data_IF_924644662036
#
_entry.id   IF_924644662036
#
_cell.length_a   1.000
_cell.length_b   1.000
_cell.length_c   1.000
_cell.angle_alpha   90.00
_cell.angle_beta   90.00
_cell.angle_gamma   90.00
#
_symmetry.space_group_name_H-M   'P 1'
#
loop_
_entity.id
_entity.type
_entity.pdbx_description
1 polymer ?
#
# COMPACT_ATOMS: atom_id res chain seq x y z
N UNK A 1 -6.47 25.10 -19.28
CA UNK A 1 -5.64 23.94 -19.85
C UNK A 1 -4.31 24.29 -19.44
N UNK A 2 -4.43 23.29 -18.30
CA UNK A 2 -2.54 23.71 -17.35
C UNK A 2 -1.69 22.67 -17.59
N UNK A 3 -1.83 21.70 -18.71
CA UNK A 3 -0.61 20.90 -19.46
C UNK A 3 -0.87 20.98 -20.51
N UNK A 4 0.28 21.17 -21.65
CA UNK A 4 0.49 20.54 -22.90
C UNK A 4 0.76 18.96 -23.14
N UNK A 5 -0.61 18.72 -22.35
CA UNK A 5 0.14 16.99 -22.30
C UNK A 5 -1.05 16.54 -23.97
N UNK A 6 -0.01 16.16 -24.82
CA UNK A 6 -0.72 15.38 -26.11
C UNK A 6 -0.49 13.55 -25.59
N UNK A 7 -2.03 13.32 -25.65
CA UNK A 7 -2.14 11.95 -26.16
C UNK A 7 -1.65 11.16 -26.89
N UNK A 8 -1.74 11.60 -27.92
CA UNK A 8 -1.07 11.35 -29.51
C UNK A 8 0.49 11.34 -29.52
N UNK A 9 1.14 11.89 -29.10
CA UNK A 9 2.77 11.36 -28.71
C UNK A 9 3.22 10.79 -28.06
N UNK A 10 4.06 10.41 -28.27
CA UNK A 10 4.94 8.69 -27.63
C UNK A 10 5.31 9.66 -26.28
N UNK A 11 5.58 8.75 -25.39
CA UNK A 11 5.72 9.28 -23.61
C UNK A 11 7.12 9.06 -23.35
N UNK A 12 7.73 10.15 -23.07
CA UNK A 12 9.33 9.59 -22.42
C UNK A 12 9.25 9.11 -21.03
N UNK A 13 10.12 8.56 -20.61
CA UNK A 13 10.74 7.39 -19.41
C UNK A 13 11.16 8.72 -18.44
N UNK A 14 10.72 10.12 -18.76
CA UNK A 14 10.83 11.26 -17.94
C UNK A 14 9.59 11.49 -17.34
N UNK A 15 8.54 11.54 -17.87
CA UNK A 15 7.41 11.75 -17.43
C UNK A 15 7.06 10.93 -16.57
N UNK A 16 6.19 11.50 -15.39
CA UNK A 16 5.13 10.66 -14.29
C UNK A 16 4.30 9.80 -14.76
N UNK A 17 3.53 9.32 -14.13
CA UNK A 17 3.08 7.81 -14.23
C UNK A 17 1.96 8.00 -15.40
N UNK A 18 1.61 7.34 -16.40
CA UNK A 18 0.39 7.06 -17.77
C UNK A 18 1.13 8.19 -18.62
N UNK A 19 2.58 8.69 -18.47
CA UNK A 19 3.15 10.11 -19.29
C UNK A 19 2.94 11.05 -18.55
N UNK A 20 1.96 11.23 -17.94
CA UNK A 20 1.46 12.46 -17.30
C UNK A 20 3.01 13.67 -17.12
N UNK A 21 2.48 14.80 -16.71
CA UNK A 21 3.18 15.76 -16.01
C UNK A 21 4.13 15.38 -14.69
N UNK A 22 5.69 15.47 -14.17
CA UNK A 22 5.23 15.06 -13.00
C UNK A 22 4.87 16.41 -11.88
N UNK A 23 3.86 16.92 -11.78
CA UNK A 23 2.99 17.95 -11.16
C UNK A 23 2.84 17.92 -9.92
N UNK A 24 3.41 17.43 -8.91
CA UNK A 24 2.81 17.77 -7.15
C UNK A 24 2.01 18.70 -7.22
N UNK A 25 2.44 19.99 -7.46
CA UNK A 25 1.19 21.16 -6.90
C UNK A 25 0.14 20.88 -7.48
N UNK A 26 -0.10 20.69 -8.84
CA UNK A 26 -1.55 20.63 -9.26
C UNK A 26 -2.28 19.37 -9.44
N UNK A 27 -1.48 18.45 -9.14
CA UNK A 27 -2.28 17.33 -9.40
C UNK A 27 -3.04 16.76 -8.23
N UNK A 28 -4.70 16.50 -8.52
CA UNK A 28 -5.85 15.93 -7.55
C UNK A 28 -5.58 14.55 -6.73
N UNK A 29 -5.06 13.54 -7.58
CA UNK A 29 -4.24 12.26 -6.97
C UNK A 29 -3.57 12.59 -6.94
N UNK A 30 -2.62 11.66 -5.70
CA UNK A 30 -1.52 11.25 -5.20
C UNK A 30 -1.12 10.38 -4.83
N UNK A 31 -0.54 9.53 -5.57
CA UNK A 31 0.11 7.71 -5.52
C UNK A 31 1.33 7.81 -4.78
N UNK A 32 1.05 6.96 -3.78
CA UNK A 32 2.33 6.78 -2.81
C UNK A 32 2.62 5.47 -2.66
N UNK A 33 4.09 5.04 -3.13
CA UNK A 33 4.52 3.83 -3.55
C UNK A 33 5.02 3.52 -2.31
N UNK A 34 4.72 1.90 -1.92
CA UNK A 34 5.20 1.31 -0.52
C UNK A 34 5.57 0.02 -1.21
N UNK A 35 6.78 -0.15 -1.44
CA UNK A 35 7.55 -1.55 -1.80
C UNK A 35 7.53 -2.08 -0.47
N UNK A 36 6.45 -2.74 0.00
CA UNK A 36 6.53 -3.94 1.05
C UNK A 36 5.99 -5.00 1.02
N UNK A 37 6.04 -6.41 1.43
CA UNK A 37 6.14 -7.25 0.71
C UNK A 37 6.68 -8.29 2.47
N UNK A 38 6.94 -7.77 3.46
CA UNK A 38 7.80 -8.25 4.61
C UNK A 38 7.03 -9.75 5.36
N UNK A 39 5.53 -9.78 5.53
CA UNK A 39 4.42 -10.36 6.05
C UNK A 39 4.05 -11.56 5.14
N UNK A 40 4.15 -11.23 3.65
CA UNK A 40 3.91 -12.54 2.34
C UNK A 40 4.28 -14.27 2.76
N UNK A 41 3.26 -14.93 2.92
CA UNK A 41 3.74 -16.43 3.20
C UNK A 41 3.51 -16.93 2.04
N UNK A 42 3.07 -16.53 0.92
CA UNK A 42 2.85 -18.23 -0.34
C UNK A 42 4.70 -17.54 -1.38
N UNK A 43 4.62 -16.43 -1.87
CA UNK A 43 5.23 -15.54 -2.93
C UNK A 43 5.61 -14.26 -2.57
N UNK A 44 7.04 -13.82 -2.36
CA UNK A 44 7.65 -12.74 -2.34
C UNK A 44 7.72 -12.24 -4.27
N UNK A 45 7.60 -10.73 -3.68
CA UNK A 45 7.73 -9.95 -4.94
C UNK A 45 7.02 -8.88 -5.60
N UNK A 46 5.86 -8.68 -4.63
CA UNK A 46 4.92 -7.42 -4.72
C UNK A 46 5.41 -6.30 -3.97
N UNK A 47 6.41 -6.22 -3.15
CA UNK A 47 7.22 -5.18 -3.47
C UNK A 47 8.11 -4.28 -4.45
N UNK A 48 8.26 -5.38 -5.30
CA UNK A 48 8.82 -4.46 -6.91
C UNK A 48 7.52 -3.88 -7.38
N UNK A 49 6.04 -4.25 -7.72
CA UNK A 49 4.60 -4.02 -7.96
C UNK A 49 4.34 -2.46 -8.12
N UNK A 50 4.85 -2.00 -7.50
CA UNK A 50 4.85 0.15 -8.01
C UNK A 50 5.40 0.28 -8.67
N UNK A 51 7.07 -0.26 -8.69
CA UNK A 51 7.81 0.14 -10.37
C UNK A 51 7.34 -0.51 -11.10
N UNK A 52 6.75 -1.48 -11.29
CA UNK A 52 6.28 -2.48 -12.55
C UNK A 52 4.91 -1.81 -13.07
N UNK A 53 4.08 -1.29 -11.84
CA UNK A 53 3.02 -1.02 -12.70
C UNK A 53 3.62 0.87 -13.08
N UNK A 54 4.39 1.46 -12.08
CA UNK A 54 4.89 2.41 -12.99
C UNK A 54 5.18 2.58 -14.37
N UNK A 55 6.17 1.11 -14.49
CA UNK A 55 6.66 1.22 -16.39
C UNK A 55 5.66 0.76 -17.10
N UNK A 56 5.10 -0.06 -16.49
CA UNK A 56 3.27 -0.52 -17.45
C UNK A 56 2.91 0.51 -18.06
N UNK A 57 2.44 1.24 -16.95
CA UNK A 57 1.49 2.65 -17.00
C UNK A 57 2.10 3.49 -18.10
N UNK A 58 2.61 3.78 -18.78
CA UNK A 58 3.35 4.06 -19.86
C UNK A 58 2.50 3.34 -20.85
N UNK A 59 2.09 2.62 -21.36
CA UNK A 59 1.47 1.56 -22.23
C UNK A 59 0.30 2.04 -22.31
N UNK A 60 -0.09 2.68 -21.36
CA UNK A 60 -1.87 2.69 -21.14
C UNK A 60 -2.39 3.44 -21.77
N UNK A 61 -3.80 4.21 -22.64
CA UNK A 61 -4.56 5.49 -23.47
C UNK A 61 -5.24 5.65 -22.02
N UNK A 62 -5.38 7.22 -21.77
CA UNK A 62 -5.86 7.69 -20.83
C UNK A 62 -7.21 8.07 -21.40
N UNK A 63 -7.82 7.32 -22.06
CA UNK A 63 -9.62 7.21 -22.33
C UNK A 63 -10.15 6.44 -21.54
N UNK A 64 -11.11 7.69 -21.03
CA UNK A 64 -12.60 6.68 -20.66
C UNK A 64 -13.62 7.77 -21.39
N UNK A 65 -14.61 6.54 -21.98
CA UNK A 65 -15.79 6.54 -22.42
C UNK A 65 -17.01 7.76 -21.64
N UNK A 66 -17.17 8.00 -20.71
CA UNK A 66 -17.98 7.92 -19.22
C UNK A 66 -17.07 9.57 -18.95
N UNK A 67 -15.26 9.43 -18.59
CA UNK A 67 -15.16 10.36 -17.86
C UNK A 67 -14.01 10.89 -18.88
N UNK A 68 -14.06 11.33 -20.02
CA UNK A 68 -13.09 11.20 -21.42
C UNK A 68 -12.04 12.44 -20.84
N UNK A 69 -12.13 13.47 -19.83
CA UNK A 69 -11.24 14.54 -19.23
C UNK A 69 -10.83 14.07 -17.45
N UNK A 70 -11.12 13.18 -16.94
CA UNK A 70 -10.63 13.01 -15.64
C UNK A 70 -9.36 13.13 -15.55
N UNK A 71 -8.12 12.65 -16.09
CA UNK A 71 -6.56 12.70 -16.84
C UNK A 71 -6.26 13.93 -16.34
N UNK A 72 -7.42 15.60 -16.70
CA UNK A 72 -7.10 16.60 -16.51
C UNK A 72 -6.96 17.10 -15.06
N UNK A 73 -7.55 16.64 -14.33
CA UNK A 73 -7.09 16.58 -12.53
C UNK A 73 -5.46 16.78 -12.03
N UNK A 74 -4.96 15.56 -13.06
CA UNK A 74 -3.64 15.48 -12.51
C UNK A 74 -3.45 14.20 -11.53
N UNK A 75 -2.72 13.45 -12.25
CA UNK A 75 -1.97 12.17 -11.23
C UNK A 75 -0.47 12.25 -11.37
N UNK A 76 -0.51 12.34 -9.67
CA UNK A 76 0.93 12.52 -9.18
C UNK A 76 1.52 11.46 -8.69
N UNK A 77 2.83 10.50 -9.10
CA UNK A 77 3.57 9.74 -8.49
C UNK A 77 4.35 9.86 -7.58
N UNK A 78 4.49 9.68 -6.52
CA UNK A 78 5.74 10.15 -5.65
C UNK A 78 6.94 9.25 -5.77
N UNK A 79 8.20 10.07 -5.75
CA UNK A 79 9.29 9.33 -5.72
C UNK A 79 9.45 8.20 -4.87
N UNK A 80 10.10 6.91 -5.45
CA UNK A 80 10.52 5.62 -4.36
C UNK A 80 11.26 6.21 -3.34
N UNK A 81 11.41 5.98 -1.53
CA UNK A 81 11.88 6.33 -0.90
C UNK A 81 12.68 4.90 -0.93
N UNK A 82 14.16 4.55 -1.17
CA UNK A 82 14.95 3.51 -1.60
C UNK A 82 15.36 2.85 -0.03
N UNK A 83 15.27 3.97 1.25
CA UNK A 83 15.10 2.88 2.44
C UNK A 83 14.14 2.43 3.04
N UNK A 84 13.26 2.64 2.26
CA UNK A 84 11.89 1.36 2.33
C UNK A 84 11.85 0.02 1.49
N UNK A 85 12.32 0.16 0.42
CA UNK A 85 12.65 -0.96 0.20
C UNK A 85 14.50 -1.73 0.48
N UNK A 86 15.14 -1.23 1.29
CA UNK A 86 16.35 -1.35 2.09
C UNK A 86 15.40 -2.36 3.35
N UNK A 87 14.75 -1.63 3.92
CA UNK A 87 13.85 -2.14 5.29
C UNK A 87 13.06 -3.41 4.60
N UNK A 88 12.28 -3.35 3.53
CA UNK A 88 11.34 -4.53 3.14
C UNK A 88 12.67 -5.67 3.07
N UNK A 89 13.51 -5.38 2.31
CA UNK A 89 14.61 -6.58 2.28
C UNK A 89 15.23 -6.75 3.21
N UNK A 90 15.68 -6.13 3.55
CA UNK A 90 16.29 -6.85 5.17
C UNK A 90 15.37 -7.24 6.45
N UNK A 91 13.78 -7.15 6.24
CA UNK A 91 13.56 -7.42 7.35
C UNK A 91 12.17 -8.73 6.54
N UNK A 92 11.86 -9.07 5.44
CA UNK A 92 11.76 -10.06 4.65
C UNK A 92 12.19 -11.64 5.08
N UNK A 93 13.78 -11.16 4.73
CA UNK A 93 14.71 -12.33 5.09
C UNK A 93 14.10 -13.15 6.65
N UNK A 94 13.69 -12.27 7.75
CA UNK A 94 13.65 -12.45 9.01
C UNK A 94 12.63 -12.80 8.93
N UNK A 95 11.94 -12.33 8.37
CA UNK A 95 10.25 -13.00 8.40
C UNK A 95 10.11 -14.17 7.83
N UNK A 96 10.80 -14.66 6.51
CA UNK A 96 10.82 -15.93 5.71
C UNK A 96 11.14 -17.03 6.83
N UNK A 97 12.69 -16.51 7.55
CA UNK A 97 12.74 -17.65 8.59
C UNK A 97 12.02 -18.27 9.62
N UNK A 98 11.03 -17.02 9.70
CA UNK A 98 9.87 -17.15 10.98
C UNK A 98 9.13 -18.29 10.45
N UNK A 99 8.41 -17.75 8.90
CA UNK A 99 7.10 -18.09 8.45
C UNK A 99 7.80 -19.69 8.43
N UNK A 100 9.27 -20.02 7.94
CA UNK A 100 9.62 -21.23 7.39
C UNK A 100 9.47 -22.16 8.61
N UNK A 101 9.68 -21.81 10.46
CA UNK A 101 9.53 -22.52 10.94
C UNK A 101 8.05 -22.86 11.62
N UNK A 102 7.22 -22.03 11.59
CA UNK A 102 5.77 -21.72 11.82
C UNK A 102 5.32 -22.80 10.84
N UNK A 103 6.04 -22.87 9.63
CA UNK A 103 4.99 -24.12 8.62
C UNK A 103 5.36 -25.26 8.73
N UNK A 104 6.70 -25.68 8.85
CA UNK A 104 7.69 -27.18 9.04
C UNK A 104 7.18 -27.40 10.42
N UNK A 105 7.09 -26.72 11.63
CA UNK A 105 7.30 -27.63 12.77
C UNK A 105 6.50 -26.87 13.83
N UNK A 106 5.72 -27.81 14.72
CA UNK A 106 4.95 -27.42 16.21
C UNK A 106 5.66 -27.27 16.99
N UNK A 107 6.78 -27.05 17.17
CA UNK A 107 8.04 -26.67 17.88
C UNK A 107 7.58 -24.80 18.36
N UNK A 108 7.20 -24.48 19.83
CA UNK A 108 7.66 -22.87 19.77
C UNK A 108 8.77 -21.79 19.18
N UNK A 109 8.42 -20.92 18.87
CA UNK A 109 9.72 -20.17 18.11
C UNK A 109 10.68 -20.20 19.15
N UNK A 110 12.11 -20.63 18.82
CA UNK A 110 13.32 -20.22 19.71
C UNK A 110 13.58 -18.85 19.47
N UNK A 111 14.32 -18.28 21.05
CA UNK A 111 14.49 -16.77 21.57
C UNK A 111 14.83 -15.61 20.26
N UNK A 112 15.86 -16.89 19.05
CA UNK A 112 16.39 -16.09 18.33
C UNK A 112 15.00 -15.29 16.97
N UNK A 113 14.50 -16.49 17.38
CA UNK A 113 12.95 -15.97 16.46
C UNK A 113 12.43 -15.23 16.70
N UNK A 114 11.63 -15.19 17.82
CA UNK A 114 11.56 -14.32 18.59
C UNK A 114 11.93 -13.17 18.57
N UNK A 115 13.01 -12.66 18.79
CA UNK A 115 13.86 -11.29 18.53
C UNK A 115 13.46 -10.92 17.16
N UNK A 116 13.67 -11.41 16.45
CA UNK A 116 13.68 -11.26 15.43
C UNK A 116 12.07 -11.11 14.53
N UNK A 117 11.35 -11.54 15.30
CA UNK A 117 9.50 -11.22 14.98
C UNK A 117 9.38 -10.11 15.64
N UNK A 118 9.94 -9.42 16.98
CA UNK A 118 9.72 -8.30 17.25
C UNK A 118 10.30 -7.22 16.60
N UNK A 119 11.46 -7.33 15.93
CA UNK A 119 12.18 -6.22 15.23
C UNK A 119 11.55 -6.22 13.33
N UNK A 120 10.71 -7.32 13.27
CA UNK A 120 9.69 -7.20 11.77
C UNK A 120 8.69 -6.31 12.41
N UNK A 121 7.88 -6.45 13.63
CA UNK A 121 6.91 -5.95 14.17
C UNK A 121 7.45 -4.40 14.16
N UNK A 122 8.41 -3.86 14.30
CA UNK A 122 8.99 -2.39 14.81
C UNK A 122 8.95 -2.22 13.65
N UNK A 123 9.72 -2.71 12.50
CA UNK A 123 10.01 -2.31 11.09
C UNK A 123 8.34 -2.16 10.44
N UNK A 124 7.23 -2.98 10.53
CA UNK A 124 6.30 -2.54 10.15
C UNK A 124 5.51 -1.15 10.71
N UNK A 125 5.81 -1.24 11.94
CA UNK A 125 5.38 0.10 12.70
C UNK A 125 6.25 1.37 12.07
N UNK A 126 7.11 1.33 11.46
CA UNK A 126 8.09 2.20 10.51
C UNK A 126 7.64 2.36 9.52
N UNK A 127 7.03 1.38 8.57
CA UNK A 127 6.16 1.84 7.34
C UNK A 127 5.23 2.04 7.51
N UNK A 128 3.99 1.67 8.59
CA UNK A 128 3.22 2.27 8.64
C UNK A 128 3.11 4.23 9.03
N UNK A 129 4.51 4.18 10.07
CA UNK A 129 4.68 5.69 10.04
C UNK A 129 4.41 6.66 9.04
N UNK A 130 5.64 6.28 7.96
CA UNK A 130 5.67 6.87 6.71
C UNK A 130 3.91 6.73 5.94
N UNK A 131 3.67 5.66 6.01
CA UNK A 131 2.39 5.72 4.78
C UNK A 131 1.83 7.21 5.65
N UNK A 132 1.42 6.81 6.98
CA UNK A 132 0.90 7.88 7.45
C UNK A 132 1.32 9.66 7.37
N UNK A 133 2.76 9.69 7.54
CA UNK A 133 3.33 10.58 7.19
C UNK A 133 2.65 11.50 5.64
N UNK A 134 2.73 10.61 4.70
CA UNK A 134 2.89 10.54 3.67
C UNK A 134 1.22 11.24 3.16
N UNK A 135 0.38 10.14 3.61
CA UNK A 135 -1.27 10.28 3.70
C UNK A 135 -1.22 11.66 4.05
N UNK A 136 -1.12 12.10 5.71
CA UNK A 136 -1.72 13.16 6.01
C UNK A 136 -1.38 14.35 5.20
N UNK A 137 0.17 14.11 4.81
CA UNK A 137 0.63 15.46 4.07
C UNK A 137 -0.29 15.55 2.97
N UNK A 138 -0.82 14.96 2.11
CA UNK A 138 -1.39 14.75 1.05
C UNK A 138 -3.13 15.34 1.17
N UNK A 139 -3.63 14.98 2.29
CA UNK A 139 -4.93 15.19 2.62
C UNK A 139 -4.63 16.83 3.36
N UNK A 140 -3.80 17.38 3.86
CA UNK A 140 -3.78 18.24 4.25
C UNK A 140 -3.54 19.63 3.11
N UNK A 141 -3.35 19.46 2.10
CA UNK A 141 -3.41 19.61 1.14
C UNK A 141 -4.69 19.89 -0.10
N UNK A 142 -5.50 19.69 0.57
CA UNK A 142 -6.70 18.93 0.15
C UNK A 142 -6.82 17.79 -1.34
N UNK A 143 -6.04 17.09 -1.41
CA UNK A 143 -5.42 16.13 -2.75
C UNK A 143 -6.20 14.83 -1.95
N UNK A 144 -6.43 13.75 -2.68
CA UNK A 144 -7.02 12.31 -2.61
C UNK A 144 -5.90 11.37 -2.68
N UNK A 145 -5.46 10.70 -1.43
CA UNK A 145 -4.13 10.00 -1.86
C UNK A 145 -4.44 8.73 -2.07
N UNK A 146 -3.46 7.95 -2.43
CA UNK A 146 -3.61 6.18 -2.98
C UNK A 146 -2.47 5.98 -3.27
N UNK A 147 -2.61 4.94 -2.15
CA UNK A 147 -1.32 3.88 -1.71
C UNK A 147 -1.24 2.98 -2.67
N UNK A 148 0.16 2.68 -3.17
CA UNK A 148 0.13 1.68 -3.93
C UNK A 148 1.42 0.67 -3.43
N UNK A 149 0.73 -0.56 -3.29
CA UNK A 149 1.94 -1.33 -2.00
C UNK A 149 2.04 -2.57 -3.45
N UNK A 150 2.68 -3.34 -2.75
CA UNK A 150 3.40 -4.53 -2.12
C UNK A 150 2.05 -5.15 -1.35
N UNK A 151 2.37 -5.54 -0.18
CA UNK A 151 1.33 -6.69 0.38
C UNK A 151 0.18 -5.96 1.09
N UNK A 152 -0.69 -6.54 1.50
CA UNK A 152 -1.93 -5.35 1.92
C UNK A 152 -2.47 -4.43 3.11
N UNK A 153 -0.84 -4.53 4.11
CA UNK A 153 -1.07 -4.40 5.37
C UNK A 153 -0.59 -2.94 5.16
N UNK A 154 0.03 -2.83 4.20
CA UNK A 154 0.36 -1.17 3.85
C UNK A 154 -0.43 -0.02 3.78
N UNK A 155 -1.81 -0.64 3.61
CA UNK A 155 -3.40 -0.28 3.70
C UNK A 155 -3.44 0.67 5.14
N UNK A 156 -3.33 -0.51 6.22
CA UNK A 156 -3.82 0.40 7.35
C UNK A 156 -3.70 1.88 7.75
N UNK A 157 -2.63 2.47 7.90
CA UNK A 157 -2.16 3.70 8.26
C UNK A 157 -2.73 4.89 7.30
N UNK A 158 -3.18 4.18 5.88
CA UNK A 158 -3.86 5.00 4.85
C UNK A 158 -5.37 5.31 5.17
N UNK A 159 -6.07 4.43 5.54
CA UNK A 159 -7.19 4.58 6.53
C UNK A 159 -7.28 5.02 7.25
N UNK A 160 -6.34 4.82 8.13
CA UNK A 160 -6.44 5.23 9.92
C UNK A 160 -6.48 7.36 9.56
N UNK A 161 -5.43 8.08 8.62
CA UNK A 161 -5.49 9.00 8.63
C UNK A 161 -6.69 9.47 7.78
N UNK A 162 -7.21 8.78 6.58
CA UNK A 162 -8.64 8.60 6.11
C UNK A 162 -9.87 8.94 7.21
N UNK A 163 -9.56 7.76 7.74
CA UNK A 163 -10.48 8.24 8.86
C UNK A 163 -10.76 9.38 9.93
N UNK A 164 -10.05 9.58 10.52
CA UNK A 164 -9.43 10.54 11.43
C UNK A 164 -9.32 12.20 10.67
N UNK A 165 -9.80 12.28 9.10
CA UNK A 165 -10.57 13.55 8.59
C UNK A 165 -11.89 12.83 8.37
N UNK A 166 -12.34 12.24 8.28
CA UNK A 166 -13.51 11.82 7.59
C UNK A 166 -14.58 10.77 8.64
N UNK A 167 -14.65 11.27 10.05
CA UNK A 167 -15.24 10.36 10.86
C UNK A 167 -16.86 9.54 10.53
N UNK A 168 -16.72 8.57 10.30
CA UNK A 168 -17.45 7.47 9.93
C UNK A 168 -17.26 6.81 8.30
N UNK A 169 -15.84 7.18 7.99
CA UNK A 169 -15.41 6.49 6.96
C UNK A 169 -16.15 4.88 6.76
N UNK A 170 -16.50 4.72 5.43
CA UNK A 170 -16.99 3.53 4.83
C UNK A 170 -15.76 3.11 4.23
N UNK A 171 -15.68 1.47 4.24
CA UNK A 171 -14.63 0.74 3.17
C UNK A 171 -14.82 0.04 2.55
N UNK A 172 -14.78 0.24 1.43
CA UNK A 172 -15.43 -0.98 0.27
C UNK A 172 -14.06 -1.68 -0.04
N UNK A 173 -13.65 -2.92 0.09
CA UNK A 173 -12.66 -3.79 -0.31
C UNK A 173 -13.45 -4.59 -1.28
N UNK A 174 -12.43 -4.76 -2.71
CA UNK A 174 -12.47 -6.21 -3.34
C UNK A 174 -11.29 -6.44 -2.77
N UNK A 175 -11.40 -8.17 -2.70
CA UNK A 175 -10.44 -9.31 -2.17
C UNK A 175 -10.99 -10.33 -2.36
N UNK A 176 -10.37 -11.77 -2.65
CA UNK A 176 -10.05 -12.85 -2.09
C UNK A 176 -10.45 -13.26 -0.86
N UNK A 177 -9.82 -12.36 0.27
CA UNK A 177 -9.81 -12.66 1.53
C UNK A 177 -10.74 -11.43 2.17
N UNK A 178 -10.87 -11.91 3.33
CA UNK A 178 -11.64 -11.03 4.73
C UNK A 178 -10.55 -10.27 4.96
N UNK A 179 -9.42 -11.15 5.18
CA UNK A 179 -8.05 -10.08 6.21
C UNK A 179 -8.47 -9.58 8.02
N UNK A 180 -9.36 -10.60 7.80
CA UNK A 180 -9.96 -10.65 9.54
C UNK A 180 -9.27 -11.45 10.55
N UNK A 181 -7.74 -12.42 10.55
CA UNK A 181 -6.91 -13.32 11.20
C UNK A 181 -6.59 -12.09 12.21
N UNK A 182 -6.24 -12.62 13.68
CA UNK A 182 -6.21 -12.03 14.65
C UNK A 182 -4.84 -11.51 14.54
N UNK A 183 -3.48 -12.37 14.31
CA UNK A 183 -1.79 -12.65 13.91
C UNK A 183 -1.83 -13.63 13.32
N UNK A 184 -1.39 -13.13 11.93
CA UNK A 184 -1.17 -14.26 10.95
C UNK A 184 0.31 -14.64 11.07
N UNK A 185 0.67 -15.61 11.25
CA UNK A 185 2.02 -15.84 11.58
C UNK A 185 2.73 -15.58 12.57
N UNK A 186 1.88 -14.87 13.52
CA UNK A 186 1.86 -14.07 14.53
C UNK A 186 2.90 -12.59 14.20
N UNK A 187 2.52 -12.45 13.73
CA UNK A 187 2.72 -10.60 12.60
C UNK A 187 1.38 -9.89 13.09
N UNK A 188 2.05 -8.82 14.09
CA UNK A 188 0.85 -8.08 14.45
C UNK A 188 0.34 -7.20 12.88
N UNK A 189 1.06 -7.08 11.88
CA UNK A 189 0.71 -5.81 11.20
C UNK A 189 1.22 -7.11 9.68
N UNK A 190 0.15 -7.71 9.55
CA UNK A 190 0.16 -8.96 8.25
C UNK A 190 -1.11 -8.29 7.47
N UNK A 191 -0.57 -8.68 5.73
CA UNK A 191 -1.59 -8.47 5.14
C UNK A 191 -2.97 -9.74 5.56
N UNK A 192 -2.94 -10.47 5.95
CA UNK A 192 -4.08 -11.26 6.50
C UNK A 192 -4.75 -10.72 7.95
N UNK A 193 -4.15 -9.69 8.54
CA UNK A 193 -4.49 -9.21 9.64
C UNK A 193 -5.36 -7.34 9.60
N UNK A 194 -4.95 -7.01 8.33
CA UNK A 194 -4.92 -5.37 8.16
C UNK A 194 -6.20 -4.98 8.47
N UNK A 195 -7.85 -5.34 7.78
CA UNK A 195 -8.97 -5.43 8.12
C UNK A 195 -9.55 -5.50 9.59
N UNK A 196 -8.89 -6.74 10.09
CA UNK A 196 -9.22 -6.94 11.64
C UNK A 196 -8.51 -5.66 12.46
N UNK A 197 -7.30 -5.46 12.28
CA UNK A 197 -6.90 -4.19 12.79
C UNK A 197 -7.47 -3.03 13.04
N UNK A 198 -7.86 -2.77 11.32
CA UNK A 198 -8.81 -1.48 10.93
C UNK A 198 -10.06 -1.38 11.86
N UNK A 199 -10.24 -2.26 11.78
CA UNK A 199 -12.25 -2.66 12.81
C UNK A 199 -11.49 -2.34 14.16
N UNK A 200 -10.84 -3.25 14.19
CA UNK A 200 -10.58 -3.09 16.00
C UNK A 200 -9.57 -1.68 16.63
N UNK A 201 -8.68 -0.93 16.01
CA UNK A 201 -7.96 0.17 16.19
C UNK A 201 -8.31 1.92 15.67
N UNK A 202 -9.14 1.77 14.40
CA UNK A 202 -9.61 2.71 14.29
C UNK A 202 -11.01 3.41 14.31
N UNK A 203 -11.60 4.03 15.53
CA UNK A 203 -13.15 3.54 15.57
C UNK A 203 -13.61 4.99 14.96
N UNK A 204 -13.13 5.70 14.23
CA UNK A 204 -13.97 6.54 13.10
C UNK A 204 -14.48 5.72 11.79
N UNK A 205 -13.67 4.54 11.60
CA UNK A 205 -14.18 3.97 10.62
C UNK A 205 -15.73 3.13 10.85
N UNK A 206 -16.90 3.64 10.22
CA UNK A 206 -18.20 3.41 10.88
C UNK A 206 -18.31 1.70 9.66
N UNK A 207 -18.09 1.54 8.76
CA UNK A 207 -18.58 0.40 7.84
C UNK A 207 -17.23 -0.44 7.44
N UNK A 208 -17.31 -1.66 7.03
CA UNK A 208 -16.55 -2.51 6.18
C UNK A 208 -17.46 -3.11 5.48
N UNK A 209 -17.79 -3.27 4.14
CA UNK A 209 -18.02 -3.61 3.01
C UNK A 209 -17.02 -4.67 2.07
N UNK A 210 -17.57 -6.11 2.35
CA UNK A 210 -16.54 -6.97 1.53
C UNK A 210 -17.35 -7.71 0.58
N UNK A 211 -16.35 -7.57 -0.81
CA UNK A 211 -17.31 -7.84 -1.85
C UNK A 211 -16.13 -9.00 -3.08
N UNK A 212 -16.41 -9.71 -3.32
CA UNK A 212 -15.65 -11.27 -3.58
C UNK A 212 -14.91 -12.01 -2.47
N UNK A 213 -14.97 -12.15 -0.88
CA UNK A 213 -14.32 -12.69 -0.06
C UNK A 213 -15.15 -14.40 -0.38
N UNK A 214 -13.94 -15.35 -0.46
CA UNK A 214 -14.19 -16.45 -0.74
C UNK A 214 -13.21 -17.36 0.26
N UNK A 215 -11.98 -16.92 0.94
CA UNK A 215 -11.94 -17.02 2.31
C UNK A 215 -11.54 -16.28 3.45
N UNK A 216 -10.80 -17.02 4.44
CA UNK A 216 -10.75 -16.03 5.62
C UNK A 216 -9.24 -15.30 6.08
#
# INVERSE_FOLDING_TARGET
MLFPFDPDKNFSKNNGIFGLPKDEKNAALLIIPVPWDVTTSYREGTAYAPEAILEASYQIDLYDTQLPDEWEKGIFYAPFEDWIMDLNSFERRKSKTIIDHLENSDEPLPDRLKRAQEEVNAACVQMNSYVSAKVNKCLAFGKIPAVLGGEHSVSFSAIAEVAKKFPGLGILQFDAHADLRQHYLDFQFSHASVMRNVMENIPEVGKLVQVAVRDL
#
